data_IF_161876048770
#
_entry.id   IF_161876048770
#
_cell.length_a   1.000
_cell.length_b   1.000
_cell.length_c   1.000
_cell.angle_alpha   90.00
_cell.angle_beta   90.00
_cell.angle_gamma   90.00
#
_symmetry.space_group_name_H-M   'P 1'
#
loop_
_entity.id
_entity.type
_entity.pdbx_description
1 polymer ?
#
# COMPACT_ATOMS: atom_id res chain seq x y z
N UNK A 1 -8.84 -11.55 40.91
CA UNK A 1 -8.93 -10.43 40.04
C UNK A 1 -9.73 -9.07 40.32
N UNK A 2 -8.90 -7.91 39.91
CA UNK A 2 -9.86 -6.84 40.21
C UNK A 2 -10.49 -6.49 39.48
N UNK A 3 -11.40 -6.00 40.22
CA UNK A 3 -12.84 -5.75 39.60
C UNK A 3 -12.59 -3.97 38.72
N UNK A 4 -12.80 -4.04 37.78
CA UNK A 4 -12.28 -2.26 36.99
C UNK A 4 -13.11 -1.69 37.39
N UNK A 5 -11.94 -0.27 37.37
CA UNK A 5 -12.64 0.83 37.66
C UNK A 5 -13.79 1.20 36.84
N UNK A 6 -14.80 2.22 37.24
CA UNK A 6 -15.78 2.91 36.48
C UNK A 6 -15.05 3.81 36.06
N UNK A 7 -14.15 4.37 35.92
CA UNK A 7 -12.79 5.62 35.04
C UNK A 7 -12.52 4.52 33.95
N UNK A 8 -12.06 3.72 34.24
CA UNK A 8 -11.24 2.83 33.55
C UNK A 8 -12.24 1.93 32.51
N UNK A 9 -13.53 2.12 32.78
CA UNK A 9 -14.38 0.98 31.80
C UNK A 9 -15.06 2.41 30.75
N UNK A 10 -15.19 3.94 31.13
CA UNK A 10 -15.77 4.88 30.51
C UNK A 10 -14.33 5.10 29.74
N UNK A 11 -13.18 5.13 30.12
CA UNK A 11 -12.26 5.36 29.11
C UNK A 11 -11.97 4.19 28.01
N UNK A 12 -12.35 3.17 28.66
CA UNK A 12 -12.34 2.30 27.32
C UNK A 12 -12.69 1.99 26.31
N UNK A 13 -14.08 2.57 26.84
CA UNK A 13 -15.56 3.01 25.46
C UNK A 13 -14.72 4.06 25.33
N UNK A 14 -14.53 4.87 25.11
CA UNK A 14 -14.15 6.72 24.51
C UNK A 14 -12.87 5.83 23.69
N UNK A 15 -11.73 5.41 24.03
CA UNK A 15 -10.54 4.76 23.27
C UNK A 15 -11.41 3.91 21.77
N UNK A 16 -12.46 2.97 22.35
CA UNK A 16 -12.79 2.22 21.48
C UNK A 16 -13.82 2.94 20.24
N UNK A 17 -14.10 3.98 20.50
CA UNK A 17 -15.58 4.76 19.77
C UNK A 17 -14.27 5.82 18.77
N UNK A 18 -13.07 5.94 19.56
CA UNK A 18 -12.10 7.14 18.74
C UNK A 18 -11.16 6.06 17.66
N UNK A 19 -10.82 4.74 18.18
CA UNK A 19 -10.71 3.98 17.18
C UNK A 19 -11.56 3.38 16.12
N UNK A 20 -12.64 2.87 16.48
CA UNK A 20 -13.47 2.72 15.35
C UNK A 20 -13.54 4.04 14.36
N UNK A 21 -13.70 5.19 14.89
CA UNK A 21 -13.56 6.22 13.61
C UNK A 21 -12.44 6.67 12.77
N UNK A 22 -11.49 6.77 13.97
CA UNK A 22 -9.88 6.29 12.73
C UNK A 22 -10.12 5.09 11.79
N UNK A 23 -10.07 4.27 12.28
CA UNK A 23 -10.62 3.05 11.42
C UNK A 23 -11.33 3.32 9.98
N UNK A 24 -12.61 3.45 10.40
CA UNK A 24 -13.20 4.20 9.09
C UNK A 24 -12.69 5.18 8.56
N UNK A 25 -12.03 6.87 8.96
CA UNK A 25 -11.03 7.61 8.55
C UNK A 25 -9.95 6.79 7.23
N UNK A 26 -9.50 6.40 7.80
CA UNK A 26 -8.30 5.22 7.26
C UNK A 26 -9.12 4.74 6.14
N UNK A 27 -9.76 4.24 6.31
CA UNK A 27 -10.64 3.50 4.86
C UNK A 27 -10.87 4.21 4.05
N UNK A 28 -11.71 5.15 4.46
CA UNK A 28 -11.96 6.47 3.00
C UNK A 28 -10.73 6.99 2.61
N UNK A 29 -9.82 7.12 3.03
CA UNK A 29 -8.20 7.74 2.53
C UNK A 29 -7.86 6.55 1.48
N UNK A 30 -7.84 5.13 2.25
CA UNK A 30 -7.37 3.99 1.47
C UNK A 30 -7.44 4.12 -0.37
N UNK A 31 -9.31 4.34 -0.05
CA UNK A 31 -9.97 4.13 -1.28
C UNK A 31 -10.05 4.95 -2.04
N UNK A 32 -9.76 6.50 -1.57
CA UNK A 32 -8.65 7.79 -2.23
C UNK A 32 -8.02 7.43 -3.29
N UNK A 33 -7.15 7.00 -2.36
CA UNK A 33 -5.89 6.30 -2.65
C UNK A 33 -5.45 5.37 -3.84
N UNK A 34 -6.17 4.25 -3.51
CA UNK A 34 -6.48 3.26 -4.45
C UNK A 34 -7.33 4.14 -5.74
N UNK A 35 -8.13 5.10 -5.34
CA UNK A 35 -9.16 5.81 -7.03
C UNK A 35 -8.02 6.11 -7.81
N UNK A 36 -7.40 7.32 -6.72
CA UNK A 36 -6.01 8.41 -7.45
C UNK A 36 -4.72 6.78 -8.30
N UNK A 37 -4.44 6.18 -7.76
CA UNK A 37 -3.16 5.28 -8.55
C UNK A 37 -3.74 4.70 -9.45
N UNK A 38 -5.23 3.97 -9.74
CA UNK A 38 -5.37 3.45 -10.99
C UNK A 38 -5.85 4.87 -11.62
N UNK A 39 -5.92 6.31 -11.63
CA UNK A 39 -6.23 6.74 -12.66
C UNK A 39 -5.04 7.33 -13.05
N UNK A 40 -3.70 7.64 -12.28
CA UNK A 40 -2.16 7.82 -12.31
C UNK A 40 -1.76 6.50 -13.31
N UNK A 41 -2.19 5.49 -12.99
CA UNK A 41 -1.32 3.91 -13.71
C UNK A 41 -2.22 4.01 -15.30
N UNK A 42 -3.86 4.65 -15.38
CA UNK A 42 -4.30 4.32 -16.33
C UNK A 42 -3.93 5.44 -17.10
N UNK A 43 -3.44 6.92 -16.65
CA UNK A 43 -2.69 7.79 -17.60
C UNK A 43 -1.49 7.18 -17.83
N UNK A 44 -0.53 6.85 -17.20
CA UNK A 44 0.58 6.22 -17.72
C UNK A 44 0.83 5.35 -18.79
N UNK A 45 -0.11 4.22 -18.51
CA UNK A 45 -0.55 3.53 -19.86
C UNK A 45 -0.75 3.80 -20.90
N UNK A 46 -1.54 5.11 -21.10
CA UNK A 46 -2.89 5.53 -22.55
C UNK A 46 -0.92 6.32 -22.74
N UNK A 47 -0.03 7.13 -21.97
CA UNK A 47 0.75 7.81 -23.02
C UNK A 47 1.95 6.85 -22.88
N UNK A 48 1.85 5.16 -22.55
CA UNK A 48 2.43 4.33 -23.10
C UNK A 48 4.10 4.54 -22.00
N UNK A 49 3.97 5.32 -21.15
CA UNK A 49 5.31 5.38 -19.85
C UNK A 49 5.08 4.98 -18.60
N UNK A 50 6.36 4.08 -18.36
CA UNK A 50 6.15 3.82 -16.97
C UNK A 50 6.81 4.74 -16.20
N UNK A 51 7.68 6.11 -16.26
CA UNK A 51 8.06 7.55 -15.57
C UNK A 51 7.32 8.47 -16.59
N UNK A 52 6.70 9.40 -15.61
CA UNK A 52 6.59 10.78 -16.50
C UNK A 52 6.61 11.95 -14.98
N UNK A 53 6.57 12.91 -15.75
CA UNK A 53 7.09 14.51 -15.18
C UNK A 53 5.28 15.05 -14.87
N UNK A 54 4.35 15.29 -14.34
CA UNK A 54 3.25 15.33 -14.28
C UNK A 54 2.91 16.72 -13.22
N UNK A 55 2.53 17.94 -13.55
CA UNK A 55 2.19 19.15 -12.70
C UNK A 55 3.52 19.55 -11.68
N UNK A 56 4.73 19.01 -11.95
CA UNK A 56 6.04 18.99 -10.77
C UNK A 56 6.09 17.68 -10.35
N UNK A 57 5.28 16.87 -10.42
CA UNK A 57 5.30 15.74 -9.61
C UNK A 57 6.32 14.59 -10.40
N UNK A 58 7.32 13.62 -9.74
CA UNK A 58 7.55 12.79 -10.48
C UNK A 58 6.53 11.33 -10.47
N UNK A 59 6.58 11.04 -11.29
CA UNK A 59 5.16 9.63 -11.15
C UNK A 59 5.79 7.94 -11.61
N UNK A 60 6.59 7.22 -11.02
CA UNK A 60 6.90 5.71 -11.39
C UNK A 60 6.23 4.99 -11.23
N UNK A 61 5.96 4.28 -12.52
CA UNK A 61 5.24 2.74 -12.55
C UNK A 61 6.86 1.72 -12.24
N UNK A 62 6.85 0.89 -11.10
CA UNK A 62 8.27 0.35 -11.01
C UNK A 62 7.51 -0.76 -11.08
N UNK A 63 8.17 -2.46 -11.36
CA UNK A 63 7.67 -3.87 -11.40
C UNK A 63 8.38 -4.07 -9.78
N UNK A 64 6.75 -3.98 -9.40
CA UNK A 64 7.28 -4.64 -7.34
C UNK A 64 8.01 -5.89 -7.74
N UNK A 65 8.11 -6.23 -6.28
CA UNK A 65 8.95 -7.45 -6.26
C UNK A 65 7.62 -8.61 -5.96
N UNK A 66 7.61 -9.58 -6.70
CA UNK A 66 6.55 -10.52 -6.48
C UNK A 66 6.29 -11.67 -5.42
N UNK A 67 5.50 -11.03 -4.66
CA UNK A 67 5.35 -11.50 -3.29
C UNK A 67 4.30 -12.49 -3.22
N UNK A 68 4.36 -14.03 -3.67
CA UNK A 68 3.34 -14.57 -3.93
C UNK A 68 2.67 -15.27 -1.96
N UNK A 69 1.86 -15.13 -1.82
CA UNK A 69 1.01 -15.27 -0.57
C UNK A 69 1.33 -16.44 -0.28
N UNK A 70 1.52 -17.48 -0.90
CA UNK A 70 1.98 -19.21 -0.53
C UNK A 70 2.95 -19.54 -0.52
N UNK A 71 3.81 -18.71 -0.56
CA UNK A 71 5.46 -18.84 -0.92
C UNK A 71 6.21 -19.35 0.01
N UNK A 72 5.54 -19.19 1.35
CA UNK A 72 6.50 -19.98 2.46
C UNK A 72 5.87 -21.31 2.66
N UNK A 73 4.17 -21.36 2.58
CA UNK A 73 3.98 -22.68 2.43
C UNK A 73 4.22 -23.84 1.44
N UNK A 74 5.13 -23.19 -0.11
CA UNK A 74 5.62 -23.97 -1.06
C UNK A 74 6.33 -24.22 -0.82
N UNK A 75 7.50 -23.67 -0.40
CA UNK A 75 8.89 -23.89 -0.26
C UNK A 75 8.77 -24.94 1.07
N UNK A 76 8.04 -24.87 2.08
CA UNK A 76 8.11 -26.49 2.71
C UNK A 76 7.94 -27.47 2.33
N UNK A 77 6.87 -27.20 1.44
CA UNK A 77 6.03 -28.67 0.65
C UNK A 77 7.20 -29.10 -0.13
N UNK A 78 7.89 -28.45 -1.47
CA UNK A 78 8.11 -28.28 -2.63
C UNK A 78 9.92 -28.14 -2.88
N UNK A 79 10.25 -27.56 -2.11
CA UNK A 79 11.52 -27.01 -1.97
C UNK A 79 12.10 -25.52 -2.60
N UNK A 80 13.07 -25.19 -2.73
CA UNK A 80 13.26 -23.94 -2.73
C UNK A 80 13.51 -23.55 -4.38
N UNK A 81 13.89 -25.06 -4.87
CA UNK A 81 13.95 -24.43 -6.58
C UNK A 81 12.68 -24.28 -7.12
N UNK A 82 12.05 -25.21 -6.54
CA UNK A 82 9.97 -25.05 -7.78
C UNK A 82 9.94 -23.65 -6.95
N UNK A 83 9.74 -23.05 -5.86
CA UNK A 83 9.19 -21.95 -5.52
C UNK A 83 10.50 -20.60 -6.15
N UNK A 84 11.14 -20.93 -6.92
CA UNK A 84 11.89 -19.78 -7.79
C UNK A 84 10.94 -20.12 -8.79
N UNK A 85 10.73 -21.13 -9.64
CA UNK A 85 10.09 -20.99 -11.00
C UNK A 85 8.98 -19.98 -11.00
N UNK A 86 7.88 -20.71 -10.24
CA UNK A 86 7.00 -20.33 -9.79
C UNK A 86 7.00 -18.86 -9.15
N UNK A 87 7.96 -18.03 -8.53
CA UNK A 87 8.60 -16.81 -8.88
C UNK A 87 8.80 -15.77 -10.00
N UNK A 88 9.63 -16.28 -10.62
CA UNK A 88 9.82 -16.09 -11.94
C UNK A 88 8.69 -16.01 -13.07
N UNK A 89 7.67 -16.83 -12.60
CA UNK A 89 6.94 -16.96 -13.93
C UNK A 89 5.12 -16.30 -12.97
N UNK A 90 4.97 -15.26 -11.56
CA UNK A 90 4.67 -14.64 -11.30
C UNK A 90 4.01 -13.34 -11.58
N UNK A 91 3.24 -12.74 -11.98
CA UNK A 91 2.95 -11.45 -12.69
C UNK A 91 3.70 -10.40 -11.57
N UNK A 92 4.71 -9.40 -11.96
CA UNK A 92 4.88 -8.29 -10.62
C UNK A 92 4.11 -7.39 -10.83
N UNK A 93 3.01 -7.06 -9.67
CA UNK A 93 2.54 -5.95 -9.08
C UNK A 93 3.37 -4.70 -9.17
N UNK A 94 2.72 -3.76 -10.07
CA UNK A 94 3.20 -2.56 -10.44
C UNK A 94 3.10 -1.86 -9.33
N UNK A 95 4.44 -1.11 -8.91
CA UNK A 95 4.29 -0.24 -7.68
C UNK A 95 4.30 1.32 -8.19
N UNK A 96 3.57 1.65 -7.81
CA UNK A 96 3.58 3.53 -7.94
C UNK A 96 4.08 4.03 -6.88
N UNK A 97 4.95 5.15 -7.66
CA UNK A 97 6.08 5.93 -6.75
C UNK A 97 5.47 7.77 -7.40
N UNK A 98 5.05 8.24 -6.40
CA UNK A 98 4.54 9.63 -6.56
C UNK A 98 5.71 10.65 -5.42
N UNK A 99 6.65 11.24 -6.49
CA UNK A 99 7.83 11.79 -5.63
C UNK A 99 6.89 13.42 -6.14
N UNK A 100 7.43 14.70 -4.40
CA UNK A 100 6.94 15.25 -5.09
C UNK A 100 8.06 16.52 -5.52
N UNK A 101 6.99 18.04 -6.37
CA UNK A 101 8.06 18.61 -6.73
C UNK A 101 9.04 18.90 -5.57
N UNK A 102 10.41 18.90 -5.91
CA UNK A 102 11.82 19.57 -5.03
C UNK A 102 11.33 21.56 -4.62
N UNK A 103 11.31 21.47 -3.56
CA UNK A 103 10.62 23.14 -3.28
C UNK A 103 11.80 23.74 -4.11
N UNK A 104 11.54 24.83 -4.61
CA UNK A 104 12.22 25.82 -5.47
C UNK A 104 13.14 26.16 -3.80
N UNK A 105 14.26 25.94 -3.83
CA UNK A 105 15.13 26.85 -3.37
C UNK A 105 15.55 27.68 -4.14
N UNK A 106 14.80 29.25 -3.88
CA UNK A 106 15.46 30.54 -4.22
C UNK A 106 16.63 30.76 -4.03
N UNK A 107 17.83 30.95 -4.82
CA UNK A 107 18.46 31.06 -4.84
C UNK A 107 19.00 32.77 -4.56
#
# INVERSE_FOLDING_TARGET
MAKPKKEQLARYAELRTRKSKLESDARALESEIDLLADLITTHLEDIGKNDAKIHGFRVTLSEGLAYPKWKNHYILAQGAEAAQEVIANTPRNPKLTVIPPEPKTKA
#
